data_IF_060226581855
#
_entry.id   IF_060226581855
#
_cell.length_a   1.000
_cell.length_b   1.000
_cell.length_c   1.000
_cell.angle_alpha   90.00
_cell.angle_beta   90.00
_cell.angle_gamma   90.00
#
_symmetry.space_group_name_H-M   'P 1'
#
loop_
_entity.id
_entity.type
_entity.pdbx_description
1 polymer ?
#
# COMPACT_ATOMS: atom_id res chain seq x y z
N UNK A 1 28.56 -8.39 -23.29
CA UNK A 1 28.35 -8.95 -21.88
C UNK A 1 26.69 -8.88 -21.26
N UNK A 2 26.03 -10.33 -21.56
CA UNK A 2 24.58 -10.43 -21.41
C UNK A 2 24.57 -11.43 -19.95
N UNK A 3 23.40 -11.00 -19.81
CA UNK A 3 22.56 -11.03 -18.36
C UNK A 3 21.08 -11.12 -18.16
N UNK A 4 20.79 -11.71 -16.83
CA UNK A 4 19.80 -11.92 -16.37
C UNK A 4 19.03 -11.12 -14.96
N UNK A 5 19.16 -10.00 -14.42
CA UNK A 5 18.35 -9.61 -13.19
C UNK A 5 17.43 -10.11 -12.52
N UNK A 6 17.31 -10.67 -11.13
CA UNK A 6 16.41 -10.91 -10.64
C UNK A 6 16.37 -10.82 -8.97
N UNK A 7 15.01 -10.36 -8.33
CA UNK A 7 15.06 -10.31 -6.98
C UNK A 7 14.47 -11.89 -6.47
N UNK A 8 14.98 -11.94 -5.14
CA UNK A 8 14.05 -13.20 -4.29
C UNK A 8 13.81 -12.39 -3.47
N UNK A 9 12.01 -12.52 -3.48
CA UNK A 9 11.42 -12.04 -2.40
C UNK A 9 11.51 -11.62 -1.04
N UNK A 10 11.45 -10.57 -0.14
CA UNK A 10 11.38 -11.07 1.24
C UNK A 10 10.61 -10.90 2.03
N UNK A 11 9.42 -10.32 1.11
CA UNK A 11 7.92 -9.69 1.43
C UNK A 11 7.02 -10.93 1.41
N UNK A 12 6.41 -11.59 2.45
CA UNK A 12 5.98 -12.74 2.17
C UNK A 12 4.79 -12.59 1.36
N UNK A 13 3.96 -11.74 1.26
CA UNK A 13 2.74 -11.68 0.68
C UNK A 13 3.24 -11.65 -1.05
N UNK A 14 4.23 -11.11 -1.52
CA UNK A 14 5.31 -10.99 -2.79
C UNK A 14 5.80 -12.34 -3.15
N UNK A 15 6.03 -13.04 -1.88
CA UNK A 15 6.49 -14.50 -2.77
C UNK A 15 5.88 -15.70 -2.76
N UNK A 16 4.22 -15.16 -1.71
CA UNK A 16 3.09 -16.19 -2.14
C UNK A 16 2.73 -15.77 -3.56
N UNK A 17 2.58 -14.40 -3.71
CA UNK A 17 2.00 -14.44 -5.36
C UNK A 17 2.47 -14.36 -6.70
N UNK A 18 3.93 -13.92 -6.64
CA UNK A 18 4.63 -13.87 -7.17
C UNK A 18 6.11 -15.09 -7.68
N UNK A 19 5.75 -15.68 -6.87
CA UNK A 19 6.64 -16.64 -6.35
C UNK A 19 8.19 -16.29 -5.78
N UNK A 20 8.92 -16.97 -5.45
CA UNK A 20 10.07 -16.60 -4.83
C UNK A 20 11.30 -15.75 -5.21
N UNK A 21 10.91 -15.43 -6.27
CA UNK A 21 11.71 -14.47 -6.91
C UNK A 21 10.91 -13.99 -8.76
N UNK A 22 11.11 -13.41 -8.73
CA UNK A 22 10.93 -12.08 -10.08
C UNK A 22 12.06 -11.60 -10.80
N UNK A 23 11.48 -11.47 -12.04
CA UNK A 23 12.73 -10.19 -12.79
C UNK A 23 12.28 -8.79 -12.55
N UNK A 24 13.80 -8.36 -12.28
CA UNK A 24 13.83 -6.92 -12.21
C UNK A 24 13.84 -6.41 -13.98
N UNK A 25 12.68 -5.45 -13.24
CA UNK A 25 12.20 -5.15 -15.28
C UNK A 25 12.66 -3.51 -14.96
N UNK A 26 13.59 -3.01 -15.88
CA UNK A 26 13.39 -0.93 -15.74
C UNK A 26 14.79 -0.78 -15.01
N UNK A 27 15.25 -1.27 -14.28
CA UNK A 27 16.17 -1.33 -13.53
C UNK A 27 17.69 -1.14 -14.30
N UNK A 28 18.35 -0.12 -14.06
CA UNK A 28 19.83 0.94 -14.58
C UNK A 28 20.66 -0.02 -14.57
N UNK A 29 21.35 -0.60 -15.75
CA UNK A 29 22.56 -1.86 -15.33
C UNK A 29 23.54 -1.10 -16.40
N UNK A 30 25.19 -0.82 -15.23
CA UNK A 30 26.24 -0.22 -15.94
C UNK A 30 27.26 -1.23 -15.82
N UNK A 31 28.07 -1.67 -17.19
CA UNK A 31 28.93 -2.82 -16.83
C UNK A 31 30.49 -2.34 -16.68
N UNK A 32 31.14 -2.33 -15.78
CA UNK A 32 32.84 -1.99 -16.21
C UNK A 32 33.30 -2.87 -16.59
N UNK A 33 34.75 -2.46 -17.58
CA UNK A 33 35.57 -3.56 -17.88
C UNK A 33 37.06 -3.34 -17.56
N UNK A 34 37.87 -3.95 -16.97
CA UNK A 34 39.12 -3.55 -16.97
C UNK A 34 40.22 -4.75 -17.67
N UNK A 35 40.85 -3.74 -18.55
CA UNK A 35 42.07 -4.89 -19.77
C UNK A 35 43.14 -5.32 -18.95
N UNK A 36 43.60 -6.16 -19.06
CA UNK A 36 44.96 -7.50 -18.86
C UNK A 36 46.14 -6.80 -19.62
N UNK A 37 47.19 -5.98 -18.80
CA UNK A 37 48.07 -5.61 -19.89
C UNK A 37 49.39 -6.39 -19.09
N UNK A 38 50.55 -5.95 -19.84
CA UNK A 38 51.97 -6.67 -19.16
C UNK A 38 51.97 -6.73 -17.58
N UNK A 39 51.48 -5.58 -17.10
CA UNK A 39 51.85 -5.20 -16.02
C UNK A 39 50.83 -5.80 -14.74
N UNK A 40 50.08 -6.06 -15.28
CA UNK A 40 48.65 -6.84 -14.22
C UNK A 40 46.97 -6.59 -14.98
N UNK A 41 46.11 -6.23 -14.35
CA UNK A 41 45.24 -5.93 -14.36
C UNK A 41 44.92 -3.95 -14.61
N UNK A 42 44.31 -3.26 -15.82
CA UNK A 42 44.36 -2.09 -15.86
C UNK A 42 43.49 -1.48 -14.26
N UNK A 43 42.39 -0.42 -14.70
CA UNK A 43 41.49 0.53 -14.24
C UNK A 43 40.12 0.04 -14.85
N UNK A 44 39.08 -0.04 -13.57
CA UNK A 44 37.95 -0.18 -14.16
C UNK A 44 37.11 1.00 -14.70
N UNK A 45 36.83 0.96 -16.43
CA UNK A 45 36.40 1.64 -17.32
C UNK A 45 34.97 1.00 -17.54
N UNK A 46 33.86 2.50 -17.43
CA UNK A 46 32.67 2.03 -17.76
C UNK A 46 32.06 2.21 -19.10
N UNK A 47 31.18 1.31 -19.76
CA UNK A 47 30.52 1.01 -20.39
C UNK A 47 29.37 1.76 -20.68
N UNK A 48 28.64 1.44 -21.58
CA UNK A 48 27.00 2.19 -21.80
C UNK A 48 26.39 1.88 -20.84
N UNK A 49 25.03 2.65 -20.15
CA UNK A 49 24.44 2.12 -19.41
C UNK A 49 23.31 1.82 -20.11
N UNK A 50 22.50 0.23 -19.54
CA UNK A 50 21.39 0.10 -20.33
C UNK A 50 20.18 -0.11 -19.48
N UNK A 51 18.83 -0.40 -19.94
CA UNK A 51 17.88 -1.09 -18.80
C UNK A 51 17.68 -2.49 -18.78
N UNK A 52 17.55 -2.67 -17.82
CA UNK A 52 16.89 -4.18 -17.69
C UNK A 52 15.75 -4.60 -18.63
N UNK A 53 15.15 -5.29 -19.37
CA UNK A 53 14.00 -5.77 -20.25
C UNK A 53 13.07 -6.50 -18.73
N UNK A 54 11.59 -6.97 -19.26
CA UNK A 54 10.41 -7.06 -18.84
C UNK A 54 10.56 -8.05 -17.69
N UNK A 55 11.70 -8.89 -18.49
CA UNK A 55 11.82 -10.65 -18.23
C UNK A 55 13.39 -10.59 -17.79
N UNK A 56 13.61 -8.76 -16.83
CA UNK A 56 14.84 -9.21 -16.41
C UNK A 56 16.08 -8.69 -16.76
N UNK A 57 15.93 -9.45 -18.39
CA UNK A 57 17.36 -9.38 -19.29
C UNK A 57 18.10 -8.16 -19.68
N UNK A 58 19.47 -8.08 -19.61
CA UNK A 58 20.28 -7.03 -20.46
C UNK A 58 21.72 -7.38 -21.13
N UNK A 59 21.91 -6.19 -21.97
CA UNK A 59 23.21 -6.76 -22.83
C UNK A 59 23.47 -5.88 -23.33
N UNK A 60 24.74 -5.70 -22.81
CA UNK A 60 25.70 -3.95 -23.03
C UNK A 60 27.06 -4.96 -24.08
N UNK A 61 27.38 -4.09 -25.20
CA UNK A 61 28.49 -4.35 -26.07
C UNK A 61 29.15 -3.12 -26.45
N UNK A 62 30.25 -3.70 -26.56
CA UNK A 62 31.59 -2.08 -26.50
C UNK A 62 32.52 -3.33 -27.76
N UNK A 63 33.26 -2.02 -29.10
CA UNK A 63 34.10 -2.36 -29.69
C UNK A 63 34.96 -1.93 -28.96
N UNK A 64 35.89 -3.36 -29.14
CA UNK A 64 37.82 -2.74 -28.23
C UNK A 64 38.89 -3.61 -28.70
N UNK A 65 39.74 -3.27 -28.34
CA UNK A 65 40.77 -4.07 -28.76
C UNK A 65 40.87 -5.51 -28.97
N UNK A 66 42.05 -6.46 -28.74
CA UNK A 66 41.51 -7.62 -28.62
C UNK A 66 41.85 -8.51 -26.71
N UNK A 67 42.62 -7.11 -26.00
CA UNK A 67 42.55 -7.72 -24.17
C UNK A 67 41.53 -8.55 -24.59
N UNK A 68 42.66 -9.32 -23.07
CA UNK A 68 41.60 -10.04 -22.12
C UNK A 68 40.92 -8.69 -21.05
N UNK A 69 39.65 -8.98 -20.75
CA UNK A 69 38.84 -7.97 -19.84
C UNK A 69 38.02 -8.86 -19.08
N UNK A 70 38.29 -8.81 -17.88
CA UNK A 70 37.25 -8.78 -16.36
C UNK A 70 36.57 -7.81 -16.47
N UNK A 71 35.22 -7.97 -16.06
CA UNK A 71 33.86 -7.07 -15.87
C UNK A 71 33.09 -6.75 -14.26
N UNK A 72 33.04 -6.21 -13.95
CA UNK A 72 32.23 -5.84 -12.80
C UNK A 72 30.82 -4.66 -13.24
N UNK A 73 29.64 -5.48 -12.60
CA UNK A 73 28.24 -4.94 -12.99
C UNK A 73 27.89 -4.17 -11.64
N UNK A 74 27.16 -2.90 -11.58
CA UNK A 74 27.05 -2.16 -10.86
C UNK A 74 25.02 -1.96 -11.60
N UNK A 75 24.62 -1.41 -10.71
CA UNK A 75 22.89 -1.42 -11.16
C UNK A 75 22.53 -0.21 -10.43
N UNK A 76 21.06 0.70 -10.52
CA UNK A 76 20.83 1.55 -10.17
C UNK A 76 19.20 1.30 -10.35
N UNK A 77 18.02 1.72 -9.07
CA UNK A 77 16.92 1.55 -8.96
C UNK A 77 16.24 3.29 -9.56
N UNK A 78 16.36 3.27 -11.20
CA UNK A 78 15.99 4.59 -11.20
C UNK A 78 15.13 4.81 -12.40
N UNK A 79 13.88 5.16 -12.49
CA UNK A 79 13.40 5.05 -13.44
C UNK A 79 12.71 6.79 -13.04
N UNK A 80 11.51 7.26 -14.15
CA UNK A 80 10.65 8.14 -14.33
C UNK A 80 9.92 8.71 -13.30
N UNK A 81 9.37 7.54 -13.11
CA UNK A 81 8.43 7.54 -12.09
C UNK A 81 9.08 7.52 -10.58
N UNK A 82 10.09 6.43 -10.36
CA UNK A 82 11.16 6.04 -9.33
C UNK A 82 12.30 5.91 -8.91
N UNK A 83 12.58 6.51 -7.73
CA UNK A 83 14.10 5.90 -7.04
C UNK A 83 14.01 5.75 -6.05
N UNK A 84 15.35 4.91 -5.60
CA UNK A 84 15.63 3.90 -4.33
C UNK A 84 16.88 4.09 -4.18
N UNK A 85 16.74 4.66 -3.26
CA UNK A 85 18.01 5.57 -2.54
C UNK A 85 18.63 4.71 -1.34
N UNK A 86 19.65 4.05 -0.99
CA UNK A 86 20.06 3.99 0.58
C UNK A 86 20.24 5.27 1.35
N UNK A 87 19.12 5.34 2.56
CA UNK A 87 19.18 6.44 3.36
C UNK A 87 20.09 6.71 3.93
N UNK A 88 21.48 7.05 4.11
CA UNK A 88 22.53 6.99 4.76
C UNK A 88 22.31 8.43 6.27
N UNK A 89 22.83 8.34 7.19
CA UNK A 89 22.83 9.63 8.26
C UNK A 89 23.38 10.58 7.61
N UNK A 90 22.01 11.42 7.32
CA UNK A 90 22.61 13.14 7.34
C UNK A 90 21.69 13.62 8.44
N UNK A 91 21.52 13.83 9.54
CA UNK A 91 21.08 14.98 10.29
C UNK A 91 21.71 15.71 10.48
N UNK A 92 20.82 17.04 10.02
CA UNK A 92 21.35 18.50 10.36
C UNK A 92 20.28 18.99 12.08
N UNK A 93 20.44 18.69 13.33
CA UNK A 93 20.01 18.83 13.85
C UNK A 93 19.65 20.37 14.13
N UNK A 94 18.49 21.30 13.83
CA UNK A 94 18.07 22.82 13.99
C UNK A 94 17.20 22.24 15.20
N UNK A 95 18.09 22.78 16.39
CA UNK A 95 18.06 22.89 17.84
C UNK A 95 16.37 22.57 18.52
N UNK A 96 16.60 21.24 18.89
CA UNK A 96 14.75 20.64 19.79
C UNK A 96 14.63 19.59 19.33
N UNK A 97 13.91 18.89 19.83
CA UNK A 97 13.52 17.37 19.77
C UNK A 97 12.70 17.01 18.10
N UNK A 98 12.80 18.28 17.30
CA UNK A 98 12.12 17.98 15.99
C UNK A 98 12.55 16.93 15.07
N UNK A 99 11.61 16.76 14.04
CA UNK A 99 11.95 15.92 12.79
C UNK A 99 12.99 16.55 12.36
N UNK A 100 13.51 15.52 11.61
CA UNK A 100 14.66 15.98 10.53
C UNK A 100 13.84 16.72 9.15
N UNK A 101 14.13 17.92 9.19
CA UNK A 101 13.94 18.72 8.08
C UNK A 101 14.83 17.88 7.13
N UNK A 102 14.49 17.43 6.15
CA UNK A 102 15.28 16.91 4.73
C UNK A 102 16.30 18.55 3.78
N UNK A 103 17.16 18.61 4.72
CA UNK A 103 17.93 19.87 3.48
C UNK A 103 18.42 18.67 2.44
N UNK A 104 17.83 19.07 1.44
CA UNK A 104 18.29 18.48 -0.11
C UNK A 104 19.30 18.33 -0.16
N UNK A 105 20.20 17.31 0.39
CA UNK A 105 22.23 17.93 0.65
C UNK A 105 22.27 15.72 0.30
N UNK A 106 22.02 15.67 -1.06
CA UNK A 106 22.11 14.64 -1.54
C UNK A 106 24.32 14.20 -1.98
N UNK A 107 24.37 14.02 -0.38
CA UNK A 107 25.80 13.67 -0.27
C UNK A 107 26.03 12.18 -0.50
N UNK A 108 25.24 11.69 -1.13
CA UNK A 108 25.18 10.02 -1.12
C UNK A 108 25.72 9.80 -2.97
N UNK A 109 26.66 9.97 -3.41
CA UNK A 109 26.82 9.68 -4.74
C UNK A 109 27.09 8.34 -5.09
N UNK A 110 26.47 7.51 -3.81
CA UNK A 110 26.58 5.66 -3.61
C UNK A 110 25.59 5.66 -4.22
N UNK A 111 24.68 5.86 -5.11
CA UNK A 111 23.42 4.96 -6.11
C UNK A 111 23.40 3.88 -7.17
N UNK A 112 25.00 3.83 -7.13
CA UNK A 112 25.33 2.61 -7.63
C UNK A 112 25.57 1.32 -7.19
N UNK A 113 25.07 0.22 -6.90
CA UNK A 113 25.18 -1.17 -6.09
C UNK A 113 25.82 -2.23 -7.46
N UNK A 114 27.48 -2.45 -6.60
CA UNK A 114 27.76 -3.67 -7.04
C UNK A 114 27.45 -4.96 -6.72
N UNK A 115 26.96 -5.38 -7.63
CA UNK A 115 25.85 -6.62 -8.18
C UNK A 115 27.23 -8.14 -8.54
N UNK A 116 28.09 -7.93 -9.35
CA UNK A 116 29.19 -9.15 -9.81
C UNK A 116 30.49 -8.12 -10.30
N UNK A 117 31.35 -8.99 -9.76
CA UNK A 117 32.85 -8.35 -9.92
C UNK A 117 33.77 -9.86 -10.05
N UNK A 118 34.59 -9.50 -11.41
CA UNK A 118 34.66 -10.84 -11.04
C UNK A 118 36.62 -10.53 -11.16
N UNK A 119 37.04 -9.89 -9.98
CA UNK A 119 38.35 -9.39 -9.76
C UNK A 119 38.63 -10.42 -8.47
N UNK A 120 37.50 -10.70 -7.75
CA UNK A 120 37.83 -12.12 -6.91
C UNK A 120 37.19 -13.76 -7.21
N UNK A 121 36.19 -13.73 -8.23
CA UNK A 121 35.55 -14.85 -8.71
C UNK A 121 35.97 -15.21 -9.79
N UNK A 122 36.07 -14.43 -10.83
CA UNK A 122 36.44 -14.15 -12.00
C UNK A 122 37.69 -15.45 -12.89
N UNK A 123 37.39 -15.45 -14.03
CA UNK A 123 38.87 -16.41 -14.26
C UNK A 123 40.28 -15.40 -14.81
N UNK A 124 41.45 -15.99 -13.61
CA UNK A 124 42.50 -15.46 -13.88
C UNK A 124 42.98 -15.15 -14.88
N UNK A 125 42.19 -14.65 -15.82
CA UNK A 125 43.14 -14.82 -17.49
C UNK A 125 42.25 -13.63 -18.06
N UNK A 126 41.10 -13.48 -17.45
CA UNK A 126 39.48 -12.75 -18.18
C UNK A 126 39.22 -13.72 -19.61
N UNK A 127 38.22 -12.61 -20.02
CA UNK A 127 37.55 -12.91 -21.28
C UNK A 127 38.28 -12.81 -22.18
N UNK A 128 38.24 -13.55 -23.16
CA UNK A 128 38.63 -13.03 -24.61
C UNK A 128 37.56 -11.94 -25.83
N UNK A 129 37.98 -11.41 -26.38
CA UNK A 129 36.49 -10.91 -27.33
C UNK A 129 35.34 -11.74 -27.57
N UNK A 130 34.34 -11.13 -27.54
CA UNK A 130 32.95 -12.12 -28.03
C UNK A 130 32.18 -12.32 -26.91
N UNK A 131 31.04 -12.65 -26.36
CA UNK A 131 29.86 -12.63 -25.80
C UNK A 131 30.80 -13.75 -24.53
N UNK A 132 30.07 -12.27 -23.87
CA UNK A 132 30.11 -13.18 -22.38
C UNK A 132 28.97 -13.07 -21.61
N UNK A 133 28.13 -14.14 -20.95
CA UNK A 133 27.14 -14.89 -20.43
C UNK A 133 27.56 -14.88 -19.31
N UNK A 134 26.73 -14.10 -18.12
CA UNK A 134 27.48 -13.99 -16.74
C UNK A 134 25.76 -14.41 -15.94
N UNK A 135 25.10 -15.26 -16.40
CA UNK A 135 24.12 -16.11 -15.96
C UNK A 135 23.10 -14.62 -15.31
N UNK A 136 22.62 -15.73 -14.43
CA UNK A 136 21.32 -15.23 -13.87
C UNK A 136 21.70 -14.56 -12.55
N UNK A 137 22.32 -13.37 -12.62
CA UNK A 137 22.24 -12.13 -11.44
C UNK A 137 21.20 -12.17 -10.36
N UNK A 138 21.09 -12.75 -8.73
CA UNK A 138 20.47 -12.92 -7.75
C UNK A 138 20.55 -11.24 -6.70
N UNK A 139 20.13 -10.69 -6.22
CA UNK A 139 19.96 -9.78 -5.11
C UNK A 139 19.55 -10.30 -3.74
N UNK A 140 20.78 -11.99 -3.78
CA UNK A 140 20.71 -12.64 -2.02
C UNK A 140 21.35 -12.34 -1.15
N UNK A 141 22.49 -11.63 -1.75
CA UNK A 141 23.60 -11.90 -0.45
C UNK A 141 23.60 -10.29 0.12
N UNK A 142 22.89 -9.22 -0.50
CA UNK A 142 23.14 -8.05 0.38
C UNK A 142 21.48 -7.72 0.53
N UNK A 143 21.41 -7.74 1.89
CA UNK A 143 19.86 -7.63 2.75
C UNK A 143 19.44 -5.91 1.99
N UNK A 144 20.06 -5.37 2.04
CA UNK A 144 19.42 -3.87 1.90
C UNK A 144 18.90 -4.18 0.64
N UNK A 145 19.54 -4.40 -0.94
CA UNK A 145 19.73 -4.04 -1.84
C UNK A 145 18.60 -4.86 -1.95
N UNK A 146 18.48 -6.28 -1.63
CA UNK A 146 17.11 -7.19 -1.71
C UNK A 146 15.83 -6.53 -1.06
N UNK A 147 16.00 -6.01 -0.37
CA UNK A 147 14.87 -5.15 0.09
C UNK A 147 14.26 -3.51 -0.76
N UNK A 148 15.39 -3.38 -1.42
CA UNK A 148 15.56 -2.09 -2.33
C UNK A 148 14.59 -3.09 -3.77
N UNK A 149 14.84 -4.33 -4.17
CA UNK A 149 14.31 -4.71 -5.18
C UNK A 149 12.84 -5.84 -4.97
N UNK A 150 12.42 -5.70 -3.59
CA UNK A 150 11.41 -5.77 -2.95
C UNK A 150 10.54 -4.68 -3.50
N UNK A 151 10.68 -3.58 -2.45
CA UNK A 151 10.43 -1.81 -2.88
C UNK A 151 10.01 -1.62 -4.76
N UNK A 152 10.88 -1.56 -5.23
CA UNK A 152 11.49 -1.32 -6.81
C UNK A 152 9.92 -1.98 -7.58
N UNK A 153 10.02 -3.66 -6.93
CA UNK A 153 9.01 -4.52 -8.16
C UNK A 153 7.56 -4.63 -7.21
N UNK A 154 7.50 -3.90 -6.08
CA UNK A 154 5.60 -3.82 -5.28
C UNK A 154 5.58 -2.41 -6.25
N UNK A 155 6.77 -1.04 -6.25
CA UNK A 155 5.90 0.01 -6.53
C UNK A 155 5.55 0.16 -7.62
N UNK A 156 6.67 -0.74 -8.76
CA UNK A 156 6.27 -0.59 -10.17
C UNK A 156 4.85 -1.36 -10.66
N UNK A 157 4.30 -2.45 -9.76
CA UNK A 157 3.40 -3.12 -9.84
C UNK A 157 1.97 -1.74 -9.42
N UNK A 158 2.20 -1.42 -8.50
CA UNK A 158 1.38 -0.13 -8.00
C UNK A 158 1.25 0.91 -9.39
N UNK A 159 1.95 1.21 -10.05
CA UNK A 159 2.40 2.28 -10.78
C UNK A 159 1.64 1.49 -11.97
N UNK A 160 1.79 0.43 -12.28
CA UNK A 160 1.27 0.19 -14.07
C UNK A 160 -0.32 -0.69 -13.22
N UNK A 161 -0.92 -0.24 -12.07
CA UNK A 161 -2.38 -0.77 -11.75
C UNK A 161 -2.97 0.86 -11.88
N UNK A 162 -1.90 1.69 -11.32
CA UNK A 162 -2.75 3.05 -11.40
C UNK A 162 -3.13 3.58 -12.76
N UNK A 163 -1.97 3.81 -13.58
CA UNK A 163 -1.76 3.93 -14.62
C UNK A 163 -2.94 2.94 -15.59
N UNK A 164 -3.20 2.20 -15.29
CA UNK A 164 -4.22 0.88 -16.19
C UNK A 164 -5.80 1.63 -15.45
N UNK A 165 -5.80 2.23 -14.28
CA UNK A 165 -6.77 3.20 -14.23
C UNK A 165 -7.26 4.26 -14.92
N UNK A 166 -6.18 4.97 -15.73
CA UNK A 166 -5.95 6.00 -16.19
C UNK A 166 -5.17 7.21 -16.05
N UNK A 167 -4.33 8.24 -17.18
CA UNK A 167 -3.52 8.93 -16.59
C UNK A 167 -3.49 9.40 -15.24
N UNK A 168 -4.97 10.23 -15.05
CA UNK A 168 -5.46 10.75 -14.14
C UNK A 168 -5.12 10.61 -12.64
N UNK A 169 -5.74 9.07 -12.70
CA UNK A 169 -5.34 8.15 -11.51
C UNK A 169 -3.70 7.99 -11.14
N UNK A 170 -2.48 8.35 -12.14
CA UNK A 170 -1.12 7.69 -11.83
C UNK A 170 -0.15 8.68 -11.26
N UNK A 171 0.58 8.88 -10.72
CA UNK A 171 1.77 9.50 -9.91
C UNK A 171 1.91 10.86 -10.73
N UNK A 172 2.05 11.86 -10.13
CA UNK A 172 2.18 12.86 -10.88
C UNK A 172 3.75 12.81 -11.02
N UNK A 173 4.32 13.16 -9.97
CA UNK A 173 5.75 13.27 -9.58
C UNK A 173 6.65 11.91 -9.37
N UNK A 174 7.50 12.33 -9.69
CA UNK A 174 8.77 11.56 -9.34
C UNK A 174 8.98 11.03 -8.30
N UNK A 175 8.42 9.92 -7.28
CA UNK A 175 8.79 9.25 -5.77
C UNK A 175 10.40 9.10 -5.83
N UNK A 176 10.65 9.24 -4.73
CA UNK A 176 11.87 8.99 -3.93
C UNK A 176 12.10 8.23 -2.96
N UNK A 177 12.42 6.73 -2.69
CA UNK A 177 12.13 6.06 -1.71
C UNK A 177 13.40 6.28 -0.94
N UNK A 178 13.94 6.63 0.12
CA UNK A 178 15.24 6.72 1.59
C UNK A 178 14.98 5.18 2.25
N UNK A 179 15.50 3.57 2.02
CA UNK A 179 15.35 2.72 2.69
C UNK A 179 17.30 2.40 2.96
N UNK A 180 17.41 1.19 4.04
CA UNK A 180 16.73 1.79 5.30
C UNK A 180 17.01 3.72 5.81
N UNK A 181 15.57 4.12 6.07
CA UNK A 181 15.96 5.28 6.57
C UNK A 181 17.05 5.83 7.61
N UNK A 182 18.34 6.57 6.75
CA UNK A 182 19.26 7.07 7.95
C UNK A 182 19.13 8.77 8.85
N UNK A 183 18.35 7.94 9.51
CA UNK A 183 17.81 9.17 10.66
C UNK A 183 19.16 8.97 11.44
N UNK A 184 20.23 9.31 11.82
CA UNK A 184 20.91 9.56 13.12
C UNK A 184 20.98 9.87 14.14
N UNK A 185 19.22 10.09 14.32
CA UNK A 185 19.27 10.92 15.98
C UNK A 185 18.29 9.13 16.34
N UNK A 186 18.31 8.03 17.21
CA UNK A 186 17.70 7.41 17.95
C UNK A 186 16.75 7.87 18.96
N UNK A 187 15.75 8.83 18.02
CA UNK A 187 14.30 8.90 18.44
C UNK A 187 13.87 7.31 17.53
N UNK A 188 14.29 6.17 18.85
CA UNK A 188 13.16 5.01 18.84
C UNK A 188 12.02 5.47 18.45
N UNK A 189 11.56 6.22 18.65
CA UNK A 189 9.69 7.04 18.32
C UNK A 189 9.66 7.28 16.69
N UNK A 190 10.66 7.50 15.35
CA UNK A 190 10.22 7.64 14.19
C UNK A 190 9.88 7.33 13.84
N UNK A 191 8.58 7.02 13.08
CA UNK A 191 7.77 5.56 12.40
C UNK A 191 8.49 6.00 11.00
N UNK A 192 8.20 4.98 9.79
CA UNK A 192 8.18 5.24 8.45
C UNK A 192 7.23 6.65 8.03
N UNK A 193 7.85 7.22 7.18
CA UNK A 193 6.77 8.62 7.00
C UNK A 193 6.83 8.69 5.34
N UNK A 194 6.09 9.63 4.86
CA UNK A 194 5.54 10.17 3.77
C UNK A 194 5.89 11.75 3.44
N UNK A 195 6.72 12.16 2.92
CA UNK A 195 7.14 13.69 3.01
C UNK A 195 6.17 14.27 1.96
N UNK A 196 5.39 15.16 2.40
CA UNK A 196 4.15 15.95 1.59
C UNK A 196 4.94 16.85 0.92
N UNK A 197 6.13 17.31 0.91
CA UNK A 197 6.95 18.73 -0.07
C UNK A 197 7.66 18.14 -0.94
N UNK A 198 8.18 16.95 -0.68
CA UNK A 198 9.08 16.55 -1.73
C UNK A 198 9.12 14.88 -2.95
N UNK A 199 8.01 14.38 -2.20
CA UNK A 199 7.32 12.57 -2.65
C UNK A 199 8.48 12.24 -2.04
N UNK A 200 9.23 12.31 -0.93
CA UNK A 200 10.46 11.40 -0.75
C UNK A 200 9.44 10.53 0.52
N UNK A 201 9.91 8.77 0.11
CA UNK A 201 9.00 7.86 1.32
C UNK A 201 10.66 7.82 2.09
N UNK A 202 10.27 7.76 3.50
CA UNK A 202 11.57 7.03 4.53
C UNK A 202 10.80 6.06 5.02
N UNK A 203 11.38 5.22 4.88
CA UNK A 203 11.15 3.36 5.39
C UNK A 203 12.00 2.96 6.37
N UNK A 204 12.17 2.93 7.36
CA UNK A 204 12.79 2.43 9.08
C UNK A 204 13.03 1.12 8.62
N UNK A 205 14.20 0.69 8.60
CA UNK A 205 14.49 -1.04 8.75
C UNK A 205 13.88 -1.69 9.30
N UNK A 206 12.77 -1.83 10.51
CA UNK A 206 12.17 -2.17 11.22
C UNK A 206 10.68 -2.42 10.94
N UNK A 207 10.14 -1.14 10.32
CA UNK A 207 9.02 -1.04 9.77
C UNK A 207 8.93 -2.05 8.08
N UNK A 208 10.27 -2.27 7.96
CA UNK A 208 10.33 -3.48 6.47
C UNK A 208 9.15 -4.53 5.96
N UNK A 209 8.18 -4.09 5.91
CA UNK A 209 7.06 -4.92 5.93
C UNK A 209 5.95 -4.16 4.47
N UNK A 210 5.18 -5.31 3.98
CA UNK A 210 4.18 -5.12 2.97
C UNK A 210 3.27 -3.40 3.32
N UNK A 211 2.53 -3.54 4.57
CA UNK A 211 1.75 -2.47 4.70
C UNK A 211 2.13 -1.60 5.19
N UNK A 212 3.33 -1.14 5.79
CA UNK A 212 3.74 0.01 5.86
C UNK A 212 4.60 1.02 4.46
N UNK A 213 5.26 -0.30 3.48
CA UNK A 213 5.53 0.56 2.71
C UNK A 213 4.24 0.82 1.53
N UNK A 214 3.34 -0.05 1.27
CA UNK A 214 2.19 0.85 0.87
C UNK A 214 1.68 2.01 1.41
N UNK A 215 1.54 1.72 2.94
CA UNK A 215 0.70 2.52 3.27
C UNK A 215 1.35 4.21 2.94
N UNK A 216 2.88 4.33 3.57
CA UNK A 216 3.50 5.49 2.34
C UNK A 216 3.65 5.61 1.45
N UNK A 217 3.20 5.12 0.20
CA UNK A 217 3.00 4.96 -1.17
C UNK A 217 1.56 5.93 -1.56
N UNK A 218 0.76 5.35 -0.76
CA UNK A 218 -0.46 5.92 -0.56
C UNK A 218 -0.90 7.17 0.01
N UNK A 219 0.24 7.71 0.88
CA UNK A 219 0.30 9.06 1.24
C UNK A 219 0.80 9.63 0.02
N UNK A 220 1.78 9.55 -0.84
CA UNK A 220 2.34 10.11 -1.98
C UNK A 220 1.08 10.42 -2.78
N UNK A 221 0.53 9.50 -3.05
CA UNK A 221 -1.15 8.78 -3.74
C UNK A 221 -1.72 10.40 -3.50
N UNK A 222 -2.12 10.30 -2.72
CA UNK A 222 -3.36 11.68 -2.00
C UNK A 222 -2.87 12.75 -2.06
N UNK A 223 -1.44 12.82 -2.13
CA UNK A 223 -0.44 14.32 -1.70
C UNK A 223 -0.88 14.78 -3.40
N UNK A 224 -0.72 13.92 -4.05
CA UNK A 224 -0.56 14.42 -5.77
C UNK A 224 -2.22 14.59 -6.15
N UNK A 225 -2.91 14.75 -4.93
CA UNK A 225 -4.34 14.69 -5.42
C UNK A 225 -5.13 15.25 -4.47
N UNK A 226 -4.97 15.85 -3.62
CA UNK A 226 -5.50 16.64 -2.39
C UNK A 226 -5.18 17.84 -2.58
N UNK A 227 -5.63 18.35 -1.64
CA UNK A 227 -4.34 19.83 -1.84
C UNK A 227 -4.42 19.77 0.35
N UNK A 228 -3.67 20.57 0.90
CA UNK A 228 -3.51 21.14 2.48
C UNK A 228 -2.16 20.06 2.90
N UNK A 229 -0.93 19.62 2.14
CA UNK A 229 0.54 19.34 2.61
C UNK A 229 0.74 19.97 3.68
N UNK A 230 0.55 20.86 3.51
CA UNK A 230 1.42 22.37 4.66
C UNK A 230 0.88 22.10 5.84
N UNK A 231 0.03 21.49 6.00
CA UNK A 231 -1.29 20.62 7.30
C UNK A 231 -0.13 19.79 8.08
N UNK A 232 0.15 18.67 6.97
CA UNK A 232 0.55 17.45 6.91
C UNK A 232 2.30 17.83 7.09
N UNK A 233 2.72 18.47 6.66
CA UNK A 233 4.18 18.94 6.66
C UNK A 233 4.19 19.63 8.03
N UNK A 234 3.60 20.38 8.54
CA UNK A 234 2.97 20.76 9.97
C UNK A 234 3.45 20.23 11.22
N UNK A 235 2.56 18.97 10.96
CA UNK A 235 2.34 17.84 12.10
C UNK A 235 3.04 16.87 12.35
N UNK A 236 3.63 16.35 11.00
CA UNK A 236 5.19 15.57 10.57
C UNK A 236 6.45 16.18 12.02
N UNK A 237 6.64 17.59 11.69
CA UNK A 237 7.50 18.91 12.19
C UNK A 237 7.29 19.13 13.79
N UNK A 238 6.21 19.02 14.64
CA UNK A 238 5.78 18.93 15.53
C UNK A 238 5.44 17.99 16.48
N UNK A 239 5.17 16.85 15.89
CA UNK A 239 4.84 15.62 16.75
C UNK A 239 5.37 14.79 16.13
N UNK A 240 5.74 14.56 15.35
CA UNK A 240 6.78 13.61 15.13
C UNK A 240 6.38 12.23 14.64
N UNK A 241 4.82 11.82 14.86
CA UNK A 241 3.40 11.08 14.01
C UNK A 241 2.55 11.70 13.86
N UNK A 242 1.60 11.15 13.63
CA UNK A 242 0.96 11.47 12.34
C UNK A 242 -0.78 10.84 13.15
N UNK A 243 -0.34 9.81 14.28
CA UNK A 243 -1.09 9.04 14.93
C UNK A 243 -1.85 9.46 16.35
N UNK A 244 -2.92 10.06 16.54
CA UNK A 244 -3.58 10.53 17.49
C UNK A 244 -5.07 10.08 17.53
N UNK A 245 -5.52 9.80 18.93
CA UNK A 245 -7.00 8.95 18.98
C UNK A 245 -7.98 10.60 17.90
N UNK A 246 -7.25 11.40 18.45
CA UNK A 246 -8.04 12.60 18.17
C UNK A 246 -7.49 13.84 17.26
N UNK A 247 -7.27 14.56 16.30
CA UNK A 247 -6.65 15.57 16.35
C UNK A 247 -7.55 16.93 16.26
N UNK A 248 -6.22 17.88 16.35
CA UNK A 248 -6.88 19.08 16.17
C UNK A 248 -7.72 19.44 14.96
N UNK A 249 -7.68 18.86 13.72
CA UNK A 249 -8.12 18.84 12.28
C UNK A 249 -8.36 17.80 11.70
N UNK A 250 -9.00 17.56 10.73
CA UNK A 250 -9.91 16.81 10.34
C UNK A 250 -8.66 15.90 8.64
N UNK A 251 -7.96 16.78 8.31
CA UNK A 251 -7.13 16.49 7.48
C UNK A 251 -6.10 15.33 7.59
N UNK A 252 -5.87 15.76 8.61
CA UNK A 252 -4.29 14.57 9.38
C UNK A 252 -5.48 13.00 9.43
N UNK A 253 -6.23 12.93 9.78
CA UNK A 253 -7.04 11.81 10.38
C UNK A 253 -7.69 10.91 8.90
N UNK A 254 -7.97 11.89 8.23
CA UNK A 254 -8.77 11.33 6.77
C UNK A 254 -7.23 11.00 5.72
N UNK A 255 -5.58 11.40 6.18
CA UNK A 255 -5.07 11.40 5.21
C UNK A 255 -4.55 10.28 5.80
N UNK A 256 -4.49 9.32 7.07
CA UNK A 256 -3.41 8.19 8.12
C UNK A 256 -4.63 7.35 7.60
N UNK A 257 -6.36 7.82 7.60
CA UNK A 257 -7.34 6.38 7.12
C UNK A 257 -7.21 6.04 5.62
N UNK A 258 -7.02 7.07 4.99
CA UNK A 258 -6.89 7.00 3.47
C UNK A 258 -5.93 5.97 3.40
N UNK A 259 -4.72 6.32 3.81
CA UNK A 259 -3.40 5.69 3.01
C UNK A 259 -3.57 4.39 3.38
N UNK A 260 -3.86 4.06 4.89
CA UNK A 260 -4.18 2.87 5.68
C UNK A 260 -5.48 2.16 4.68
N UNK A 261 -6.90 2.29 4.00
CA UNK A 261 -7.52 2.14 3.51
C UNK A 261 -6.93 1.51 2.39
N UNK A 262 -6.36 2.76 1.13
CA UNK A 262 -5.91 2.44 0.14
C UNK A 262 -5.10 1.09 0.07
N UNK A 263 -3.87 1.05 1.06
CA UNK A 263 -2.38 -0.13 0.99
C UNK A 263 -3.26 -0.88 1.06
N UNK A 264 -4.43 -1.43 1.92
CA UNK A 264 -4.81 -2.85 1.81
C UNK A 264 -6.23 -2.91 0.25
N UNK A 265 -6.80 -1.87 -0.04
CA UNK A 265 -7.44 -2.10 -1.18
C UNK A 265 -6.09 -1.94 -2.46
N UNK A 266 -5.37 -1.47 -2.70
CA UNK A 266 -4.34 -2.00 -3.19
C UNK A 266 -3.37 -3.52 -3.63
N UNK A 267 -3.08 -4.24 -1.90
CA UNK A 267 -2.93 -4.93 -2.09
C UNK A 267 -3.71 -6.01 -2.45
N UNK A 268 -5.12 -6.03 -2.54
CA UNK A 268 -6.00 -6.43 -2.97
C UNK A 268 -6.53 -6.88 -4.42
N UNK A 269 -6.18 -5.33 -5.25
CA UNK A 269 -6.25 -5.29 -6.40
C UNK A 269 -4.81 -5.92 -7.28
N UNK A 270 -4.06 -6.11 -6.51
CA UNK A 270 -2.91 -6.51 -7.16
C UNK A 270 -2.75 -8.10 -6.72
N UNK A 271 -3.15 -8.39 -5.40
CA UNK A 271 -3.13 -9.96 -5.15
C UNK A 271 -4.25 -11.05 -5.22
N UNK A 272 -5.58 -10.60 -4.65
CA UNK A 272 -6.54 -10.56 -4.58
C UNK A 272 -6.68 -11.10 -2.78
N UNK A 273 -5.84 -10.84 -2.02
CA UNK A 273 -5.43 -10.74 -0.76
C UNK A 273 -6.21 -10.00 -0.19
N UNK A 274 -6.79 -10.27 0.66
CA UNK A 274 -7.52 -9.17 1.79
C UNK A 274 -7.01 -8.60 3.11
N UNK A 275 -5.86 -8.71 3.23
CA UNK A 275 -4.53 -8.70 4.70
C UNK A 275 -3.41 -8.91 4.21
N UNK A 276 -2.34 -8.16 4.76
CA UNK A 276 -0.89 -8.76 4.68
C UNK A 276 -0.87 -10.07 5.62
N UNK A 277 0.30 -10.67 5.50
CA UNK A 277 0.94 -12.08 6.27
C UNK A 277 0.89 -11.91 7.48
N UNK A 278 1.56 -10.32 7.78
CA UNK A 278 2.04 -10.14 9.23
C UNK A 278 1.03 -9.41 9.91
N UNK A 279 -0.23 -9.28 9.88
CA UNK A 279 -0.97 -8.67 10.52
C UNK A 279 -2.11 -9.68 11.41
N UNK A 280 -2.02 -9.24 12.44
CA UNK A 280 -2.36 -9.84 13.33
C UNK A 280 -4.16 -10.78 13.24
N UNK A 281 -4.73 -11.65 13.83
CA UNK A 281 -5.68 -12.09 13.41
C UNK A 281 -7.05 -11.30 13.73
N UNK A 282 -6.13 -9.85 14.43
CA UNK A 282 -7.45 -9.01 15.13
C UNK A 282 -7.62 -7.83 13.92
N UNK A 283 -7.46 -7.89 12.63
CA UNK A 283 -7.39 -6.82 11.50
C UNK A 283 -7.85 -7.25 10.79
N UNK A 284 -9.06 -6.77 10.41
CA UNK A 284 -9.82 -7.58 9.00
C UNK A 284 -9.78 -6.12 8.49
N UNK A 285 -9.42 -5.77 7.50
CA UNK A 285 -9.07 -4.76 6.64
C UNK A 285 -10.02 -3.74 5.96
N UNK A 286 -10.91 -5.04 5.15
CA UNK A 286 -12.04 -4.62 4.58
C UNK A 286 -13.36 -4.86 5.37
N UNK A 287 -13.30 -4.64 6.23
CA UNK A 287 -14.20 -4.39 6.74
C UNK A 287 -14.57 -2.95 7.56
N UNK A 288 -15.49 -2.13 7.58
CA UNK A 288 -16.07 -1.21 7.96
C UNK A 288 -15.91 -1.38 9.99
N UNK A 289 -15.55 0.06 10.97
CA UNK A 289 -15.64 -0.81 12.49
C UNK A 289 -17.00 -0.80 12.58
N UNK A 290 -17.45 -0.77 13.88
CA UNK A 290 -18.75 -1.24 14.64
C UNK A 290 -18.51 0.43 15.24
N UNK A 291 -19.71 0.78 15.51
CA UNK A 291 -20.18 1.97 15.78
C UNK A 291 -19.53 1.91 17.59
N UNK A 292 -19.52 1.42 18.37
CA UNK A 292 -19.07 1.05 19.15
C UNK A 292 -17.48 1.30 19.14
N UNK A 293 -16.79 0.71 18.62
CA UNK A 293 -15.56 0.78 18.26
C UNK A 293 -15.44 2.10 18.14
N UNK A 294 -15.75 2.84 17.20
CA UNK A 294 -15.50 4.49 16.93
C UNK A 294 -16.12 5.23 17.82
N UNK A 295 -17.45 5.35 18.81
CA UNK A 295 -17.83 6.25 19.89
C UNK A 295 -16.78 5.77 21.20
N UNK A 296 -16.31 5.39 21.08
CA UNK A 296 -15.18 4.73 22.14
C UNK A 296 -13.99 6.15 22.51
N UNK A 297 -14.25 6.70 21.41
CA UNK A 297 -13.44 7.81 21.29
C UNK A 297 -13.99 8.96 20.91
N UNK A 298 -14.88 9.16 19.85
CA UNK A 298 -15.70 10.01 19.87
C UNK A 298 -17.50 9.94 19.66
N UNK A 299 -18.02 9.54 20.71
CA UNK A 299 -19.81 9.56 20.53
C UNK A 299 -20.19 10.19 19.57
N UNK A 300 -19.57 11.39 18.94
CA UNK A 300 -20.89 12.51 18.39
C UNK A 300 -20.27 12.11 16.86
N UNK A 301 -21.82 11.83 16.00
CA UNK A 301 -20.92 12.05 14.75
C UNK A 301 -20.24 12.99 14.20
N UNK A 302 -20.67 14.35 14.36
CA UNK A 302 -20.44 15.77 14.03
C UNK A 302 -18.67 16.07 14.24
N UNK A 303 -17.98 15.09 14.69
CA UNK A 303 -16.50 14.99 15.43
C UNK A 303 -15.94 13.62 15.13
N UNK A 304 -16.59 12.39 14.24
CA UNK A 304 -16.29 11.36 13.92
C UNK A 304 -14.95 11.66 12.79
N UNK A 305 -15.40 13.00 12.06
CA UNK A 305 -14.85 12.76 10.99
C UNK A 305 -12.60 14.07 11.42
N UNK A 306 -12.74 14.07 12.98
CA UNK A 306 -11.83 14.33 13.40
C UNK A 306 -10.49 12.88 14.31
N UNK A 307 -11.20 11.78 13.27
CA UNK A 307 -10.19 10.25 13.99
C UNK A 307 -10.56 9.63 13.19
N UNK A 308 -9.44 8.59 13.03
CA UNK A 308 -8.21 8.16 11.72
C UNK A 308 -9.90 6.63 11.52
N UNK A 309 -10.52 6.36 12.50
CA UNK A 309 -11.47 5.31 12.86
C UNK A 309 -12.69 5.92 12.12
N UNK A 310 -12.94 7.07 12.55
CA UNK A 310 -14.08 7.51 11.29
C UNK A 310 -13.72 7.31 9.74
N UNK A 311 -13.14 7.92 9.97
CA UNK A 311 -12.64 8.01 8.09
C UNK A 311 -12.22 6.67 7.74
N UNK A 312 -11.51 5.76 8.32
CA UNK A 312 -11.45 4.50 7.79
C UNK A 312 -12.55 3.35 7.68
N UNK A 313 -13.72 3.38 8.94
CA UNK A 313 -14.76 3.37 8.40
C UNK A 313 -15.80 3.80 7.65
N UNK A 314 -15.83 4.86 6.82
CA UNK A 314 -16.31 5.63 6.05
C UNK A 314 -15.80 5.11 4.70
N UNK A 315 -14.67 4.91 4.20
CA UNK A 315 -14.12 4.50 3.18
C UNK A 315 -14.10 2.85 2.92
N UNK A 316 -14.08 2.28 3.78
CA UNK A 316 -14.99 0.69 4.11
C UNK A 316 -16.08 0.80 3.59
N UNK A 317 -17.09 1.56 4.82
CA UNK A 317 -18.70 1.57 4.01
C UNK A 317 -18.82 1.82 2.29
N UNK A 318 -18.09 2.37 2.07
CA UNK A 318 -18.12 2.76 0.23
C UNK A 318 -17.93 1.66 -0.51
N UNK A 319 -16.97 0.56 0.29
CA UNK A 319 -16.35 0.03 -0.24
C UNK A 319 -16.97 -1.92 -0.48
N UNK A 320 -17.62 -1.85 0.58
CA UNK A 320 -18.19 -3.28 1.27
C UNK A 320 -19.36 -4.12 1.04
N UNK A 321 -19.32 -5.21 0.24
CA UNK A 321 -20.31 -5.43 -0.63
C UNK A 321 -21.40 -6.21 0.71
N UNK A 322 -22.45 -6.20 -0.15
CA UNK A 322 -23.23 -6.35 1.68
C UNK A 322 -23.50 -6.12 2.76
N UNK A 323 -23.19 -4.30 3.03
CA UNK A 323 -23.69 -3.88 3.98
C UNK A 323 -24.99 -4.15 5.11
N UNK A 324 -26.08 -4.76 3.96
CA UNK A 324 -26.80 -5.00 4.35
C UNK A 324 -27.26 -6.41 5.46
N UNK A 325 -26.12 -6.91 5.60
CA UNK A 325 -25.87 -8.44 6.06
C UNK A 325 -24.90 -8.10 7.42
N UNK A 326 -24.74 -6.82 8.03
CA UNK A 326 -23.87 -6.14 8.87
C UNK A 326 -24.59 -5.37 10.19
N UNK A 327 -23.83 -6.28 10.92
CA UNK A 327 -24.09 -5.78 11.87
C UNK A 327 -23.15 -4.66 12.95
N UNK A 328 -23.57 -2.98 12.60
CA UNK A 328 -22.72 -2.44 13.51
C UNK A 328 -22.70 -1.93 14.54
N UNK A 329 -23.89 -2.39 15.32
CA UNK A 329 -24.50 -2.45 16.87
C UNK A 329 -23.25 -3.44 17.50
N UNK A 330 -22.58 -4.60 17.11
CA UNK A 330 -21.92 -5.10 18.10
C UNK A 330 -20.52 -4.82 18.84
N UNK A 331 -20.37 -5.49 19.67
CA UNK A 331 -19.17 -5.05 21.05
C UNK A 331 -18.37 -5.18 20.44
N UNK A 332 -17.98 -5.69 19.31
CA UNK A 332 -16.38 -6.24 18.73
C UNK A 332 -16.23 -4.73 17.93
N UNK A 333 -14.25 -4.68 17.87
CA UNK A 333 -13.72 -3.88 17.13
C UNK A 333 -14.73 -3.30 15.80
N UNK A 334 -14.98 -4.34 14.95
CA UNK A 334 -14.98 -4.51 13.36
C UNK A 334 -16.49 -4.59 13.45
N UNK A 335 -17.85 -4.32 11.95
CA UNK A 335 -18.93 -4.51 12.49
C UNK A 335 -18.97 -6.13 11.94
N UNK A 336 -19.95 -6.86 12.38
CA UNK A 336 -20.02 -8.00 12.17
C UNK A 336 -20.88 -8.42 11.55
N UNK A 337 -20.73 -9.49 10.32
CA UNK A 337 -21.60 -10.43 9.27
C UNK A 337 -22.51 -11.35 10.39
N UNK A 338 -24.20 -11.18 9.80
CA UNK A 338 -25.25 -10.99 10.07
C UNK A 338 -25.61 -12.38 9.25
N UNK A 339 -26.64 -13.39 9.80
CA UNK A 339 -27.08 -14.21 8.74
C UNK A 339 -28.77 -14.17 8.46
N UNK A 340 -28.79 -13.82 6.94
CA UNK A 340 -30.54 -12.95 6.56
C UNK A 340 -29.99 -13.06 5.04
N UNK A 341 -30.76 -12.78 4.57
CA UNK A 341 -30.99 -12.90 3.04
C UNK A 341 -31.93 -11.81 2.96
N UNK A 342 -31.29 -10.15 3.00
CA UNK A 342 -31.55 -9.19 2.29
C UNK A 342 -31.66 -8.85 1.09
N UNK A 343 -32.29 -8.38 0.74
CA UNK A 343 -31.85 -7.10 -0.88
C UNK A 343 -31.94 -6.02 -0.34
N UNK A 344 -30.92 -5.37 0.07
CA UNK A 344 -30.98 -3.91 0.01
C UNK A 344 -30.17 -3.06 -1.63
N UNK A 345 -30.22 -2.34 -1.82
CA UNK A 345 -29.14 -1.54 -2.75
C UNK A 345 -27.78 -1.41 -2.53
N UNK A 346 -27.24 -2.13 -3.31
CA UNK A 346 -25.74 -1.95 -2.94
C UNK A 346 -25.03 -1.09 -2.67
N UNK A 347 -24.18 -0.36 -1.55
CA UNK A 347 -23.25 0.36 -1.42
C UNK A 347 -21.74 -0.26 -1.78
N UNK A 348 -21.56 -0.59 -2.74
CA UNK A 348 -20.53 -1.07 -3.23
C UNK A 348 -19.83 -0.74 -4.28
N UNK A 349 -19.07 0.24 -3.71
CA UNK A 349 -18.51 1.19 -5.20
C UNK A 349 -17.09 0.69 -5.09
N UNK A 350 -16.04 0.67 -6.07
CA UNK A 350 -14.84 -0.36 -6.50
C UNK A 350 -13.89 0.68 -6.19
N UNK A 351 -13.19 0.07 -5.90
CA UNK A 351 -11.34 1.07 -5.46
C UNK A 351 -11.38 2.47 -6.83
N UNK A 352 -11.64 2.10 -7.17
CA UNK A 352 -11.10 3.18 -8.51
C UNK A 352 -12.44 4.06 -8.70
N UNK A 353 -13.61 3.69 -8.04
CA UNK A 353 -14.81 4.56 -7.81
C UNK A 353 -14.51 5.65 -7.18
N UNK A 354 -13.99 4.73 -5.46
CA UNK A 354 -13.45 5.90 -4.44
C UNK A 354 -12.48 6.85 -4.94
N UNK A 355 -11.32 6.19 -5.48
CA UNK A 355 -10.21 7.22 -5.83
C UNK A 355 -10.99 8.62 -6.60
N UNK A 356 -11.67 7.96 -7.58
CA UNK A 356 -12.50 9.07 -8.38
C UNK A 356 -12.73 10.40 -7.83
N UNK A 357 -13.18 10.17 -5.97
CA UNK A 357 -13.58 11.15 -5.46
C UNK A 357 -12.28 12.44 -5.62
N UNK A 358 -11.24 12.08 -5.74
CA UNK A 358 -9.97 12.74 -5.48
C UNK A 358 -10.05 13.69 -6.40
N UNK A 359 -10.01 13.17 -7.87
CA UNK A 359 -10.23 13.49 -9.12
C UNK A 359 -10.72 14.79 -9.16
N UNK A 360 -10.47 15.67 -10.35
CA UNK A 360 -11.30 16.63 -11.39
C UNK A 360 -12.21 16.01 -11.89
N UNK A 361 -13.27 16.59 -11.60
CA UNK A 361 -14.60 16.66 -12.80
C UNK A 361 -15.33 17.55 -13.30
N UNK A 362 -14.76 17.92 -13.91
CA UNK A 362 -15.53 19.75 -14.68
C UNK A 362 -17.02 19.41 -15.03
N UNK A 363 -17.20 18.12 -15.85
CA UNK A 363 -18.58 17.90 -16.23
C UNK A 363 -19.82 17.96 -15.41
N UNK A 364 -19.24 17.78 -13.68
CA UNK A 364 -19.73 17.73 -12.80
C UNK A 364 -19.65 18.60 -11.70
N UNK A 365 -18.86 19.88 -12.59
CA UNK A 365 -19.08 21.50 -11.31
C UNK A 365 -17.85 20.67 -10.18
N UNK A 366 -16.73 19.75 -10.67
CA UNK A 366 -15.93 19.92 -9.46
C UNK A 366 -14.84 20.32 -10.45
N UNK A 367 -14.21 21.35 -10.59
CA UNK A 367 -13.15 21.76 -11.30
C UNK A 367 -11.91 21.19 -10.37
N UNK A 368 -11.41 20.98 -9.35
CA UNK A 368 -10.47 20.88 -8.94
C UNK A 368 -10.05 19.36 -7.98
N UNK A 369 -8.89 19.21 -8.05
CA UNK A 369 -8.56 17.78 -7.12
C UNK A 369 -9.13 17.79 -5.34
N UNK A 370 -9.32 17.12 -4.83
CA UNK A 370 -9.92 17.09 -2.92
C UNK A 370 -9.41 18.56 -2.45
N UNK A 371 -9.95 19.74 -2.33
CA UNK A 371 -9.40 20.53 -1.51
C UNK A 371 -9.77 20.00 0.22
N UNK A 372 -8.86 20.90 0.27
CA UNK A 372 -8.31 20.54 2.25
C UNK A 372 -9.85 21.06 3.05
N UNK A 373 -10.65 21.63 2.98
CA UNK A 373 -11.97 22.37 3.19
C UNK A 373 -12.98 21.36 3.29
N UNK A 374 -12.49 20.07 1.66
CA UNK A 374 -13.16 19.13 1.39
C UNK A 374 -12.72 17.73 2.51
N UNK A 375 -11.97 17.62 2.98
CA UNK A 375 -11.57 16.32 3.95
C UNK A 375 -12.22 16.72 5.37
N UNK A 376 -13.48 16.89 5.25
CA UNK A 376 -14.60 16.88 6.26
C UNK A 376 -15.76 15.82 6.13
N UNK A 377 -16.54 14.73 6.67
CA UNK A 377 -17.85 14.35 6.03
C UNK A 377 -18.65 14.71 5.21
N UNK A 378 -19.32 16.15 5.93
CA UNK A 378 -20.09 16.44 5.25
C UNK A 378 -19.54 16.80 3.33
N UNK A 379 -18.69 17.50 3.66
CA UNK A 379 -18.16 18.38 2.16
C UNK A 379 -17.42 16.69 1.44
N UNK A 380 -16.79 16.11 2.02
CA UNK A 380 -16.42 14.77 1.56
C UNK A 380 -17.64 13.75 0.69
N UNK A 381 -18.63 13.71 1.18
CA UNK A 381 -19.51 13.09 0.99
C UNK A 381 -20.53 14.00 -0.10
N UNK A 382 -20.57 15.03 -0.36
CA UNK A 382 -21.15 15.49 -0.88
C UNK A 382 -20.18 16.16 -2.68
N UNK A 383 -19.42 15.95 -2.22
CA UNK A 383 -18.35 15.58 -4.00
C UNK A 383 -18.39 14.45 -4.17
N UNK A 384 -18.56 13.31 -3.41
CA UNK A 384 -18.82 12.37 -3.65
C UNK A 384 -19.88 11.71 -4.16
N UNK A 385 -21.35 12.57 -3.95
CA UNK A 385 -22.53 12.22 -4.90
C UNK A 385 -22.36 13.37 -5.71
N UNK A 386 -21.60 14.15 -6.16
CA UNK A 386 -21.65 14.45 -7.86
C UNK A 386 -20.73 13.57 -8.37
N UNK A 387 -20.00 12.85 -7.80
CA UNK A 387 -18.72 11.62 -8.63
C UNK A 387 -19.52 10.59 -8.90
N UNK A 388 -19.85 10.05 -7.90
CA UNK A 388 -20.46 8.62 -7.51
C UNK A 388 -21.41 8.27 -8.51
N UNK A 389 -21.59 7.41 -9.15
CA UNK A 389 -23.03 7.09 -9.80
C UNK A 389 -24.01 6.28 -8.66
N UNK A 390 -25.34 7.10 -8.65
CA UNK A 390 -26.40 6.38 -7.80
C UNK A 390 -25.91 6.84 -6.41
N UNK A 391 -25.44 7.38 -6.23
CA UNK A 391 -25.08 8.59 -4.57
C UNK A 391 -25.94 9.84 -4.40
N UNK A 392 -27.41 8.67 -4.37
CA UNK A 392 -28.10 9.85 -3.81
C UNK A 392 -28.27 10.59 -2.32
N UNK A 393 -29.53 11.52 -2.23
CA UNK A 393 -29.70 12.08 -0.73
C UNK A 393 -29.49 10.96 0.65
N UNK A 394 -30.65 10.22 -0.04
CA UNK A 394 -30.68 8.85 0.83
C UNK A 394 -29.74 8.19 1.03
N UNK A 395 -28.67 7.81 0.00
CA UNK A 395 -27.56 7.30 -0.03
C UNK A 395 -26.32 7.70 1.36
N UNK A 396 -26.56 8.98 1.00
CA UNK A 396 -25.26 9.87 1.93
C UNK A 396 -25.68 9.91 3.29
N UNK A 397 -27.35 9.74 3.93
CA UNK A 397 -28.01 10.01 4.92
C UNK A 397 -28.18 8.03 5.75
N UNK A 398 -28.07 7.35 4.81
CA UNK A 398 -27.41 6.10 5.13
C UNK A 398 -26.06 5.78 5.53
N UNK A 399 -25.12 6.25 4.61
CA UNK A 399 -23.84 6.35 4.67
C UNK A 399 -23.20 6.70 5.74
N UNK A 400 -24.05 8.36 6.23
CA UNK A 400 -23.59 8.47 7.48
C UNK A 400 -24.46 7.92 8.68
N UNK A 401 -25.57 7.18 8.40
CA UNK A 401 -25.74 6.25 9.18
C UNK A 401 -25.04 5.04 10.04
N UNK A 402 -24.23 4.54 9.00
CA UNK A 402 -23.41 3.21 9.07
C UNK A 402 -21.80 4.14 10.21
N UNK A 403 -21.65 4.99 10.01
CA UNK A 403 -20.55 5.59 10.93
C UNK A 403 -21.15 6.30 12.10
N UNK A 404 -22.35 6.75 12.22
CA UNK A 404 -23.22 7.16 13.57
C UNK A 404 -23.08 6.82 14.74
N UNK A 405 -22.29 6.19 15.44
CA UNK A 405 -21.98 6.14 17.02
C UNK A 405 -23.01 6.37 17.80
N UNK A 406 -23.56 7.22 17.62
CA UNK A 406 -24.62 7.78 18.68
C UNK A 406 -26.29 6.62 17.67
N UNK A 407 -26.27 6.12 16.51
CA UNK A 407 -27.45 5.38 16.07
C UNK A 407 -27.25 4.17 17.06
N UNK A 408 -28.84 4.12 17.37
CA UNK A 408 -29.45 2.88 18.16
C UNK A 408 -30.09 1.87 16.90
N UNK A 409 -30.21 2.10 15.68
CA UNK A 409 -31.15 1.41 14.76
C UNK A 409 -30.01 0.66 14.01
N UNK A 410 -29.64 -1.00 13.89
CA UNK A 410 -29.07 -1.20 13.14
C UNK A 410 -29.52 -1.07 11.35
N UNK A 411 -28.75 -0.38 10.32
CA UNK A 411 -29.33 -0.29 9.27
C UNK A 411 -29.77 -1.61 8.51
N UNK A 412 -29.27 -2.70 9.02
CA UNK A 412 -29.50 -4.16 8.58
C UNK A 412 -31.08 -4.26 9.02
N UNK A 413 -31.24 -4.17 9.98
CA UNK A 413 -32.93 -4.55 10.35
C UNK A 413 -33.95 -3.29 9.93
N UNK A 414 -33.29 -1.80 9.00
CA UNK A 414 -34.44 -1.35 8.05
C UNK A 414 -34.45 -2.09 7.05
N UNK A 415 -33.54 -2.99 6.58
CA UNK A 415 -33.84 -3.74 5.26
C UNK A 415 -34.02 -5.31 5.19
N UNK A 416 -33.77 -5.76 6.31
CA UNK A 416 -34.62 -7.45 6.57
C UNK A 416 -35.55 -7.20 7.42
N UNK A 417 -36.80 -5.88 7.49
CA UNK A 417 -37.52 -5.55 8.48
C UNK A 417 -38.83 -6.86 7.88
N UNK A 418 -39.02 -7.69 9.20
CA UNK A 418 -39.97 -8.41 9.49
C UNK A 418 -41.08 -8.87 8.45
N UNK A 419 -40.52 -10.61 7.54
CA UNK A 419 -41.39 -10.74 6.58
C UNK A 419 -41.37 -12.17 7.35
N UNK A 420 -40.78 -12.93 8.49
CA UNK A 420 -40.94 -14.31 8.96
C UNK A 420 -40.82 -14.22 10.25
N UNK A 421 -41.31 -14.84 10.66
CA UNK A 421 -41.30 -16.28 11.80
C UNK A 421 -42.84 -15.65 13.11
N UNK A 422 -42.83 -14.09 13.21
CA UNK A 422 -43.61 -14.30 14.40
C UNK A 422 -45.55 -13.91 14.21
N UNK A 423 -45.82 -13.63 12.92
CA UNK A 423 -46.96 -14.01 12.67
C UNK A 423 -47.56 -14.95 11.87
N UNK A 424 -46.67 -16.09 11.90
CA UNK A 424 -47.33 -17.54 11.75
C UNK A 424 -47.39 -18.94 12.51
N UNK A 425 -47.40 -18.09 13.86
CA UNK A 425 -47.44 -19.18 14.94
C UNK A 425 -48.72 -19.18 15.46
N UNK A 426 -49.97 -18.49 14.98
CA UNK A 426 -50.88 -18.94 15.19
C UNK A 426 -51.45 -20.34 16.38
N UNK A 427 -51.17 -21.04 17.01
CA UNK A 427 -51.15 -22.15 17.62
C UNK A 427 -52.56 -22.81 16.58
N UNK A 428 -52.07 -23.54 15.63
CA UNK A 428 -53.32 -24.75 15.09
C UNK A 428 -53.48 -25.83 16.08
N UNK A 429 -54.17 -25.43 17.45
CA UNK A 429 -54.89 -26.76 18.22
C UNK A 429 -55.43 -27.86 16.87
N UNK A 430 -54.61 -29.10 17.03
CA UNK A 430 -54.86 -30.22 16.04
C UNK A 430 -55.18 -31.10 17.19
N UNK A 431 -56.17 -31.26 17.74
CA UNK A 431 -55.79 -32.79 18.39
C UNK A 431 -56.24 -33.85 17.77
N UNK A 432 -55.46 -34.98 18.40
CA UNK A 432 -54.94 -36.52 17.67
C UNK A 432 -53.95 -36.10 16.61
N UNK A 433 -52.42 -36.51 17.38
CA UNK A 433 -51.92 -37.38 16.73
C UNK A 433 -51.08 -38.94 17.48
N UNK A 434 -51.85 -39.62 17.32
CA UNK A 434 -51.40 -41.15 18.35
C UNK A 434 -49.68 -41.15 18.67
N UNK A 435 -49.73 -41.92 19.81
CA UNK A 435 -48.45 -42.64 20.42
C UNK A 435 -48.00 -43.47 19.17
N UNK A 436 -46.76 -43.42 18.47
CA UNK A 436 -46.18 -44.22 17.66
C UNK A 436 -44.94 -44.76 18.31
N UNK A 437 -43.89 -45.81 18.48
CA UNK A 437 -42.65 -46.46 19.36
C UNK A 437 -41.67 -46.11 18.26
N UNK A 438 -40.71 -45.49 18.81
CA UNK A 438 -39.11 -45.07 18.24
C UNK A 438 -38.08 -46.25 19.16
N UNK A 439 -37.84 -47.47 18.72
CA UNK A 439 -36.74 -47.91 19.24
C UNK A 439 -35.17 -47.34 18.84
N UNK A 440 -34.53 -47.88 19.22
CA UNK A 440 -32.98 -46.98 19.01
C UNK A 440 -32.26 -47.90 17.83
N UNK A 441 -31.81 -47.17 17.10
CA UNK A 441 -30.82 -47.85 16.77
C UNK A 441 -29.35 -47.40 16.66
N UNK A 442 -28.83 -48.97 16.75
CA UNK A 442 -27.43 -48.91 17.48
C UNK A 442 -26.09 -48.59 16.12
N UNK A 443 -25.60 -47.53 16.65
CA UNK A 443 -24.58 -47.53 15.27
C UNK A 443 -23.09 -48.41 15.74
N UNK A 444 -22.62 -49.67 15.21
CA UNK A 444 -21.31 -49.66 15.61
C UNK A 444 -20.22 -48.64 14.62
N UNK A 445 -19.12 -48.55 15.12
CA UNK A 445 -18.16 -48.04 14.62
C UNK A 445 -16.83 -49.37 14.44
N UNK A 446 -16.80 -49.51 12.73
CA UNK A 446 -15.48 -50.51 12.37
C UNK A 446 -14.19 -49.17 12.57
N UNK A 447 -13.97 -49.94 13.06
CA UNK A 447 -11.97 -49.49 12.20
C UNK A 447 -11.65 -50.60 11.39
#
# INVERSE_FOLDING_TARGET
VKGTLKVNHGLGFMKDYYGESSPLAGVQVKVYARAKNFAGWGTWNSWTVVRTKSDGTFSVSKETGTDRRQFKIEILFDSNELRIKEGQETSITFGGDGFPIDINIDLTDKDWHEIYNEKEDGPSDGHRAGTVQVGTLSLKGNNVLRKHGDIWSLYNKVFDLFDGYGSDYGFKDKVVIKFPMGIGNNASNSASYANPLNNHIYIKEEDFDGNAILHELMHIWAYHHSTGEDGMAWQLVKHGTTHDAREATTFVPFHEAFAEYAAYKTLKELTGLNRFNNDDDDFTPHRPYSRSYIGAIEPILANVDYTERGWYSLFNVLTFGNLDRVNFNEGSKFAESTYGDCQAAEIDYSFKEVLSIFLKHSSKGVSKYLAKDEEDFRSFLNRAQKILPNMTDERVKEIKSYVNPAATANPHDNYCGISSIKDKLTPVKNPNINKANTKPVNLKQKN
#
